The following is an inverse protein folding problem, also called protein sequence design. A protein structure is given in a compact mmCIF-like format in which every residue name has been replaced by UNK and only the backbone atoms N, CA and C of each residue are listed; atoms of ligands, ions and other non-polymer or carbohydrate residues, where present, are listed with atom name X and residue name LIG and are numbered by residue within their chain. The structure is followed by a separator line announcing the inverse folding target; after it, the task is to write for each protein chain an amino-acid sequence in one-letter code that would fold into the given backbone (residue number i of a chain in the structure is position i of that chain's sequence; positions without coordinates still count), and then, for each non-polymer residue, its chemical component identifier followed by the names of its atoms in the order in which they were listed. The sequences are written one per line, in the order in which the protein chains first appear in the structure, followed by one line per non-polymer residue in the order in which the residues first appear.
data_IF_950400291001
#
_entry.id   IF_950400291001
#
_cell.length_a   1.000
_cell.length_b   1.000
_cell.length_c   1.000
_cell.angle_alpha   90.00
_cell.angle_beta   90.00
_cell.angle_gamma   90.00
#
_symmetry.space_group_name_H-M   'P 1'
#
loop_
_entity.id
_entity.type
_entity.pdbx_description
1 polymer ?
#
# COMPACT_ATOMS: atom_id res chain seq x y z
N UNK A 1 -5.91 -17.41 -7.80
CA UNK A 1 -5.53 -16.16 -8.06
C UNK A 1 -4.75 -15.34 -7.73
N UNK A 2 -3.63 -14.67 -8.13
CA UNK A 2 -2.64 -13.93 -7.06
C UNK A 2 -3.25 -12.81 -6.59
N UNK A 3 -3.27 -12.06 -5.76
CA UNK A 3 -4.27 -11.33 -4.95
C UNK A 3 -3.39 -10.29 -5.52
N UNK A 4 -2.11 -9.76 -5.95
CA UNK A 4 -1.15 -8.52 -6.21
C UNK A 4 -1.65 -8.49 -7.59
N UNK A 5 -1.49 -9.01 -8.72
CA UNK A 5 -1.90 -8.80 -10.03
C UNK A 5 -2.87 -7.27 -10.69
N UNK A 6 -3.88 -7.53 -9.69
CA UNK A 6 -5.05 -6.26 -10.23
C UNK A 6 -4.53 -4.91 -10.13
N UNK A 7 -3.33 -4.58 -8.96
CA UNK A 7 -2.58 -3.08 -8.87
C UNK A 7 -1.96 -3.03 -9.76
N UNK A 8 -1.09 -3.66 -10.73
CA UNK A 8 -0.03 -3.60 -11.52
C UNK A 8 -1.08 -3.58 -13.03
N UNK A 9 -2.04 -4.63 -13.21
CA UNK A 9 -3.09 -4.78 -14.41
C UNK A 9 -3.44 -2.94 -14.88
N UNK A 10 -3.66 -2.54 -13.69
CA UNK A 10 -4.44 -0.79 -13.46
C UNK A 10 -3.85 0.11 -13.59
N UNK A 11 -2.07 -0.42 -13.22
CA UNK A 11 -0.77 0.64 -13.01
C UNK A 11 0.12 0.41 -13.31
N UNK A 12 0.39 0.21 -15.03
CA UNK A 12 1.48 0.02 -15.31
C UNK A 12 2.64 0.43 -15.20
N UNK A 13 2.31 2.22 -15.58
CA UNK A 13 3.32 2.56 -14.92
C UNK A 13 4.55 2.85 -13.55
N UNK A 14 3.67 2.42 -12.25
CA UNK A 14 3.81 1.49 -11.22
C UNK A 14 4.71 0.71 -11.32
N UNK A 15 5.12 -0.39 -12.46
CA UNK A 15 5.94 -1.56 -12.50
C UNK A 15 7.12 -0.08 -12.32
N UNK A 16 6.88 0.46 -13.21
CA UNK A 16 8.71 0.85 -13.97
C UNK A 16 9.53 1.62 -12.44
N UNK A 17 8.56 1.43 -11.48
CA UNK A 17 9.56 1.62 -9.94
C UNK A 17 10.02 0.31 -9.26
N UNK A 18 9.98 -0.26 -9.38
CA UNK A 18 10.62 -1.70 -8.83
C UNK A 18 11.69 -1.94 -10.18
N UNK A 19 12.94 -1.70 -9.83
CA UNK A 19 13.92 -1.62 -10.41
C UNK A 19 14.32 -3.42 -11.15
N UNK A 20 13.98 -4.28 -10.36
CA UNK A 20 13.98 -5.88 -10.00
C UNK A 20 12.85 -6.41 -11.69
N UNK A 21 11.83 -5.87 -11.35
CA UNK A 21 10.50 -6.17 -11.94
C UNK A 21 10.39 -5.34 -13.59
N UNK A 22 10.78 -4.39 -14.03
CA UNK A 22 10.86 -3.52 -14.89
C UNK A 22 10.44 -4.54 -16.28
N UNK A 23 11.02 -5.65 -16.64
CA UNK A 23 11.17 -6.75 -17.11
C UNK A 23 10.00 -7.77 -17.76
N UNK A 24 9.21 -7.43 -16.16
CA UNK A 24 7.99 -9.05 -16.34
C UNK A 24 6.43 -7.78 -16.84
N UNK A 25 6.54 -8.03 -17.65
CA UNK A 25 5.21 -8.06 -18.92
C UNK A 25 3.95 -8.64 -18.49
N UNK A 26 3.76 -9.94 -18.38
CA UNK A 26 2.87 -10.49 -18.47
C UNK A 26 2.29 -10.83 -17.00
N UNK A 27 1.04 -11.16 -17.10
CA UNK A 27 0.44 -11.78 -15.56
C UNK A 27 0.89 -12.55 -14.69
N UNK A 28 1.62 -13.72 -15.14
CA UNK A 28 1.83 -15.41 -15.14
C UNK A 28 3.47 -14.87 -13.86
N UNK A 29 4.18 -14.14 -14.90
CA UNK A 29 5.20 -13.67 -14.42
C UNK A 29 5.27 -12.42 -12.70
N UNK A 30 4.05 -11.65 -13.18
CA UNK A 30 3.54 -10.77 -12.08
C UNK A 30 3.59 -11.06 -10.68
N UNK A 31 2.05 -12.68 -10.91
CA UNK A 31 1.99 -12.86 -9.82
C UNK A 31 3.12 -14.10 -9.47
N UNK A 32 3.91 -14.59 -10.05
CA UNK A 32 4.92 -15.43 -9.45
C UNK A 32 5.89 -14.74 -8.78
N UNK A 33 6.24 -13.54 -8.71
CA UNK A 33 6.97 -11.99 -8.28
C UNK A 33 6.97 -12.08 -6.77
N UNK A 34 8.11 -12.97 -6.23
CA UNK A 34 8.13 -12.77 -4.72
C UNK A 34 8.72 -11.33 -4.24
N UNK A 35 8.70 -10.33 -4.84
CA UNK A 35 8.95 -9.09 -4.53
C UNK A 35 7.70 -8.13 -4.63
N UNK A 36 6.62 -8.67 -5.47
CA UNK A 36 5.51 -8.19 -4.88
C UNK A 36 4.38 -9.07 -4.38
N UNK A 37 4.70 -9.98 -3.75
CA UNK A 37 4.08 -10.74 -2.64
C UNK A 37 4.39 -10.23 -1.66
N UNK A 38 6.16 -9.85 -1.62
CA UNK A 38 6.83 -9.45 -0.15
C UNK A 38 6.36 -7.64 0.28
N UNK A 39 5.96 -7.45 -0.93
CA UNK A 39 5.59 -5.70 -0.60
C UNK A 39 3.93 -5.72 -0.27
N UNK A 40 3.32 -6.95 -0.90
CA UNK A 40 1.70 -6.89 -0.91
C UNK A 40 1.87 -7.58 0.92
N UNK A 41 2.30 -8.23 1.34
CA UNK A 41 2.77 -9.01 2.53
C UNK A 41 3.45 -8.07 3.31
N UNK A 42 4.10 -6.80 2.84
CA UNK A 42 4.44 -5.97 4.13
C UNK A 42 3.24 -4.78 4.15
N UNK A 43 2.70 -4.27 3.11
CA UNK A 43 0.99 -3.57 2.98
C UNK A 43 0.85 -4.23 4.54
N UNK A 44 0.01 -5.56 4.33
CA UNK A 44 -0.84 -6.43 4.93
C UNK A 44 -0.68 -6.84 6.39
N UNK A 45 0.74 -6.60 5.88
CA UNK A 45 1.15 -6.90 7.82
C UNK A 45 1.69 -5.43 8.44
N UNK A 46 1.32 -4.43 7.90
CA UNK A 46 1.40 -2.92 8.28
C UNK A 46 0.23 -2.89 8.28
N UNK A 47 -0.89 -3.34 7.99
CA UNK A 47 -2.36 -3.22 8.16
C UNK A 47 -2.56 -4.19 9.60
N UNK A 48 -2.31 -5.10 9.37
CA UNK A 48 -2.79 -6.28 10.64
C UNK A 48 -2.22 -5.82 11.74
N UNK A 49 -0.88 -5.04 11.68
CA UNK A 49 -0.19 -4.54 12.72
C UNK A 49 -0.79 -3.21 13.54
N UNK A 50 -1.32 -2.54 12.32
CA UNK A 50 -2.34 -1.40 12.41
C UNK A 50 -3.72 -1.42 13.24
N UNK A 51 -4.31 -2.68 13.05
CA UNK A 51 -5.84 -3.03 13.87
C UNK A 51 -5.24 -3.54 15.10
N UNK A 52 -3.68 -4.54 15.18
CA UNK A 52 -3.63 -5.55 16.59
C UNK A 52 -2.84 -4.25 17.54
N UNK A 53 -2.26 -3.01 17.07
CA UNK A 53 -1.80 -2.26 17.64
C UNK A 53 -2.32 -0.72 18.41
N UNK A 54 -4.01 -0.91 18.65
CA UNK A 54 -5.00 0.02 18.49
C UNK A 54 -4.68 0.14 20.18
N UNK A 55 -3.95 -0.59 20.83
CA UNK A 55 -3.22 -0.48 22.24
C UNK A 55 -2.30 0.33 22.21
N UNK A 56 -1.15 0.80 21.27
CA UNK A 56 -0.43 1.71 21.16
C UNK A 56 -0.18 2.64 19.40
N UNK A 57 -1.40 3.07 19.65
CA UNK A 57 -1.85 3.89 18.31
C UNK A 57 -0.71 4.92 17.72
N UNK A 58 0.11 5.43 18.84
CA UNK A 58 1.00 6.24 18.15
C UNK A 58 2.33 5.88 17.98
N UNK A 59 2.85 4.66 18.27
CA UNK A 59 3.62 3.87 17.55
C UNK A 59 3.31 3.43 16.19
N UNK A 60 2.28 3.17 15.80
CA UNK A 60 1.97 2.86 14.70
C UNK A 60 1.65 3.93 13.77
N UNK A 61 1.41 5.15 14.15
CA UNK A 61 1.64 6.26 13.30
C UNK A 61 2.52 6.64 13.03
N UNK A 62 3.82 6.91 14.04
CA UNK A 62 4.84 7.19 13.49
C UNK A 62 5.81 6.04 12.75
N UNK A 63 5.29 4.80 12.68
CA UNK A 63 5.77 4.11 11.58
C UNK A 63 5.04 3.93 10.39
N UNK A 64 3.77 4.32 10.22
CA UNK A 64 3.47 4.68 8.74
C UNK A 64 3.85 5.91 8.24
N UNK A 65 4.20 6.84 9.57
CA UNK A 65 5.27 8.20 9.09
C UNK A 65 6.48 7.92 7.83
N UNK A 66 6.93 7.13 8.90
CA UNK A 66 8.59 6.46 8.21
C UNK A 66 8.58 5.46 7.09
N UNK A 67 7.82 4.68 6.99
CA UNK A 67 7.09 4.16 5.93
C UNK A 67 6.54 5.06 4.49
N UNK A 68 6.45 6.19 4.91
CA UNK A 68 5.58 7.78 3.70
C UNK A 68 6.81 8.33 3.48
N UNK A 69 7.65 8.54 4.43
CA UNK A 69 9.26 9.39 4.14
C UNK A 69 9.92 8.54 3.62
N UNK A 70 9.96 7.42 3.27
CA UNK A 70 10.83 6.02 2.34
C UNK A 70 10.68 6.24 0.97
N UNK A 71 9.14 6.84 0.66
CA UNK A 71 9.15 6.64 -0.68
C UNK A 71 9.60 7.69 -1.08
N UNK A 72 10.00 8.94 -0.38
CA UNK A 72 11.13 9.99 -0.88
C UNK A 72 12.30 9.55 -1.81
N UNK A 73 12.41 8.27 -1.48
CA UNK A 73 14.29 7.77 -1.89
C UNK A 73 13.85 6.77 -3.26
N UNK A 74 12.24 6.71 -3.83
CA UNK A 74 12.34 6.11 -5.13
C UNK A 74 12.14 7.61 -6.19
N UNK A 75 13.00 7.21 -6.91
CA UNK A 75 12.83 7.72 -8.66
C UNK A 75 11.58 8.38 -8.64
N UNK A 76 11.66 9.46 -8.89
CA UNK A 76 9.81 9.52 -10.06
C UNK A 76 9.01 9.04 -8.94
N UNK A 77 8.67 9.15 -7.59
CA UNK A 77 7.79 8.78 -6.86
C UNK A 77 6.84 9.76 -6.95
N UNK A 78 5.77 9.64 -7.08
CA UNK A 78 4.65 11.08 -7.02
C UNK A 78 3.64 10.28 -5.89
N UNK A 79 3.28 10.92 -4.82
CA UNK A 79 2.74 10.90 -3.73
C UNK A 79 1.12 10.43 -3.96
N UNK A 80 0.55 11.02 -5.32
CA UNK A 80 -0.54 10.14 -5.73
C UNK A 80 -0.60 8.52 -5.67
N UNK A 81 0.39 8.23 -5.99
CA UNK A 81 0.62 7.13 -6.37
C UNK A 81 0.25 5.98 -5.11
N UNK A 82 0.30 6.41 -3.76
CA UNK A 82 -0.32 5.82 -2.83
C UNK A 82 -1.60 5.35 -2.78
N UNK A 83 -2.60 6.17 -3.16
CA UNK A 83 -4.33 6.30 -3.76
C UNK A 83 -4.45 4.92 -4.51
N UNK A 84 -3.66 4.66 -5.55
CA UNK A 84 -3.71 3.49 -6.22
C UNK A 84 -3.93 2.24 -5.88
N UNK A 85 -3.88 2.75 -4.37
CA UNK A 85 -3.88 1.20 -3.86
C UNK A 85 -4.93 0.96 -3.05
N UNK A 86 -6.11 2.08 -3.19
CA UNK A 86 -7.05 1.72 -1.97
C UNK A 86 -8.09 0.06 -3.23
N UNK A 87 -8.43 0.78 -4.38
CA UNK A 87 -9.40 -0.55 -4.90
C UNK A 87 -8.72 -1.84 -5.15
N UNK A 88 -7.93 -1.81 -5.66
CA UNK A 88 -7.00 -3.14 -5.22
C UNK A 88 -6.94 -3.83 -3.74
N UNK A 89 -6.96 -2.98 -3.36
CA UNK A 89 -6.91 -3.46 -1.89
C UNK A 89 -8.33 -4.11 -0.86
N UNK A 90 -9.47 -3.41 -1.49
CA UNK A 90 -10.69 -3.58 -1.25
C UNK A 90 -11.13 -4.75 -2.01
N UNK A 91 -10.52 -4.78 -3.59
CA UNK A 91 -11.29 -5.80 -4.08
C UNK A 91 -10.39 -7.07 -3.75
N UNK A 92 -9.13 -7.09 -2.60
CA UNK A 92 -8.73 -8.51 -2.05
C UNK A 92 -9.34 -8.73 -0.96
N UNK A 93 -9.79 -7.67 -0.12
CA UNK A 93 -10.05 -8.24 1.12
C UNK A 93 -11.84 -8.36 1.04
N UNK A 94 -12.56 -7.71 -0.32
CA UNK A 94 -13.66 -9.13 -0.70
C UNK A 94 -13.21 -10.23 -1.11
N UNK A 95 -12.63 -10.30 -2.11
CA UNK A 95 -11.98 -11.88 -2.30
C UNK A 95 -11.91 -12.55 -1.21
N UNK A 96 -11.19 -12.37 -0.11
CA UNK A 96 -11.00 -13.01 0.84
C UNK A 96 -11.67 -13.43 1.66
N UNK A 97 -12.21 -12.01 2.10
CA UNK A 97 -13.75 -12.97 2.94
C UNK A 97 -14.57 -13.68 2.88
N UNK A 98 -15.11 -13.38 1.34
CA UNK A 98 -16.26 -14.22 0.99
C UNK A 98 -17.32 -13.74 1.22
N UNK A 99 -17.60 -14.55 1.56
CA UNK A 99 -19.67 -14.66 2.32
C UNK A 99 -19.53 -13.75 3.79
N UNK A 100 -18.45 -13.39 3.93
CA UNK A 100 -18.17 -12.78 5.35
C UNK A 100 -18.15 -11.04 5.17
N UNK A 101 -17.86 -10.98 3.96
CA UNK A 101 -17.75 -9.24 3.71
C UNK A 101 -19.10 -9.25 3.44
N UNK A 102 -19.71 -8.62 4.41
CA UNK A 102 -20.56 -7.60 4.53
C UNK A 102 -20.50 -6.60 4.82
N UNK A 103 -21.69 -5.10 4.35
CA UNK A 103 -21.49 -4.10 3.99
C UNK A 103 -20.78 -3.35 5.20
N UNK A 104 -21.19 -3.71 6.77
CA UNK A 104 -20.43 -3.41 7.41
C UNK A 104 -19.00 -3.45 7.67
N UNK A 105 -18.77 -4.97 7.10
CA UNK A 105 -17.30 -5.03 7.06
C UNK A 105 -16.17 -4.31 6.20
N UNK A 106 -16.85 -4.24 4.89
CA UNK A 106 -16.59 -3.23 3.84
C UNK A 106 -16.43 -1.59 4.33
N UNK A 107 -17.11 -1.22 5.05
CA UNK A 107 -17.33 -0.16 5.80
C UNK A 107 -16.19 0.46 6.44
N UNK A 108 -15.68 -0.72 7.46
CA UNK A 108 -14.76 -0.91 8.28
C UNK A 108 -13.47 -0.69 7.64
N UNK A 109 -13.02 -1.72 6.51
CA UNK A 109 -12.01 -1.69 5.53
C UNK A 109 -12.00 -0.33 4.78
N UNK A 110 -12.54 0.48 4.25
CA UNK A 110 -12.78 1.79 3.46
C UNK A 110 -11.86 2.72 3.92
N UNK A 111 -12.35 2.71 5.23
CA UNK A 111 -12.39 3.69 6.76
C UNK A 111 -10.68 3.10 6.77
N UNK A 112 -10.30 2.41 6.70
CA UNK A 112 -8.93 1.76 7.89
C UNK A 112 -7.85 2.28 6.54
N UNK A 113 -8.03 1.86 5.26
CA UNK A 113 -7.07 1.84 4.11
C UNK A 113 -6.64 3.18 3.88
N UNK A 114 -8.15 4.43 3.83
CA UNK A 114 -8.09 5.68 3.51
C UNK A 114 -7.22 6.41 4.84
N UNK A 115 -7.37 5.72 5.88
CA UNK A 115 -6.23 6.46 7.13
C UNK A 115 -5.22 6.09 6.72
N UNK A 116 -5.07 4.99 6.59
CA UNK A 116 -3.53 4.65 6.34
C UNK A 116 -2.77 5.61 5.28
N UNK A 117 -3.49 5.33 4.12
CA UNK A 117 -2.97 6.08 3.06
C UNK A 117 -2.89 7.54 3.21
N UNK A 118 -3.57 8.32 3.97
CA UNK A 118 -3.83 9.75 4.19
C UNK A 118 -2.24 9.23 5.05
N UNK A 119 -2.27 8.93 6.06
CA UNK A 119 -0.87 8.87 6.82
C UNK A 119 0.78 8.60 6.33
N UNK A 120 0.44 7.57 5.12
CA UNK A 120 1.64 7.58 4.68
C UNK A 120 1.75 8.82 3.62
N UNK A 121 0.55 9.82 3.05
CA UNK A 121 0.73 10.85 2.80
C UNK A 121 1.62 11.53 3.50
N UNK A 122 0.96 11.86 4.51
CA UNK A 122 1.34 12.62 5.73
C UNK A 122 3.08 12.68 6.21
N UNK A 123 3.13 11.33 6.23
CA UNK A 123 4.62 11.45 6.13
C UNK A 123 5.47 11.76 5.20
N UNK A 124 5.01 11.06 3.62
CA UNK A 124 5.80 11.44 2.43
C UNK A 124 5.96 12.97 2.50
N UNK A 125 5.27 14.41 3.06
CA UNK A 125 5.02 15.46 2.62
C UNK A 125 5.71 16.23 3.79
N UNK A 126 5.42 15.47 5.14
CA UNK A 126 6.78 15.96 6.16
C UNK A 126 7.77 15.56 5.85
N UNK A 127 8.43 14.91 5.71
CA UNK A 127 10.08 14.59 4.87
C UNK A 127 10.14 15.04 3.95
N UNK A 128 9.20 15.76 3.04
CA UNK A 128 9.52 17.02 2.15
C UNK A 128 10.28 18.52 2.57
N UNK A 129 9.13 18.89 3.70
CA UNK A 129 9.45 19.85 4.48
C UNK A 129 10.76 19.83 5.12
N UNK A 130 10.76 18.91 5.66
CA UNK A 130 12.16 18.83 6.43
C UNK A 130 13.76 19.11 5.45
N UNK A 131 13.58 18.68 4.68
CA UNK A 131 14.61 18.21 3.20
C UNK A 131 14.91 19.51 2.85
N UNK A 132 14.13 20.63 2.75
CA UNK A 132 13.75 21.93 2.28
C UNK A 132 13.70 22.90 3.44
N UNK A 133 14.69 23.23 4.54
CA UNK A 133 14.53 24.50 5.60
C UNK A 133 14.74 25.41 4.91
N UNK A 134 13.70 26.35 5.16
CA UNK A 134 13.63 27.66 4.91
C UNK A 134 15.14 28.51 5.03
#
# INVERSE_FOLDING_TARGET
MGKNARLFEENQDLLNMFEKFRQYKTKEEQINSMELAEHANNVMKTLDEGIKSLDDIDNFLEYIHQVGASHRRIPGFKVEYFWKIETPFLAAVESTLGDRYTPNVENIYKITIKFILQTLVDGYEKAASKANPT
#
